data_IF_252632650118
#
_entry.id   IF_252632650118
#
_cell.length_a   1.000
_cell.length_b   1.000
_cell.length_c   1.000
_cell.angle_alpha   90.00
_cell.angle_beta   90.00
_cell.angle_gamma   90.00
#
_symmetry.space_group_name_H-M   'P 1'
#
loop_
_entity.id
_entity.type
_entity.pdbx_description
1 polymer ?
#
# COMPACT_ATOMS: atom_id res chain seq x y z
N UNK A 1 17.40 21.90 10.15
CA UNK A 1 17.26 21.01 9.19
C UNK A 1 15.41 20.93 8.99
N UNK A 2 15.08 21.70 7.95
CA UNK A 2 13.89 21.21 6.79
C UNK A 2 13.88 20.03 6.21
N UNK A 3 13.51 19.07 6.38
CA UNK A 3 13.55 17.48 5.86
C UNK A 3 11.78 18.03 5.11
N UNK A 4 12.21 18.84 4.09
CA UNK A 4 11.34 18.79 2.82
C UNK A 4 10.32 17.27 2.55
N UNK A 5 9.04 17.36 2.65
CA UNK A 5 8.89 15.91 2.10
C UNK A 5 9.22 15.27 0.71
N UNK A 6 9.49 14.11 0.37
CA UNK A 6 10.41 13.34 -0.73
C UNK A 6 8.94 13.36 -1.37
N UNK A 7 8.38 14.52 -2.53
CA UNK A 7 7.29 14.48 -3.38
C UNK A 7 8.12 13.21 -4.34
N UNK A 8 7.74 12.15 -4.86
CA UNK A 8 7.62 11.18 -5.84
C UNK A 8 6.85 11.91 -6.84
N UNK A 9 7.73 11.75 -8.33
CA UNK A 9 6.99 11.54 -9.32
C UNK A 9 6.74 10.53 -9.93
N UNK A 10 5.57 9.58 -9.71
CA UNK A 10 5.22 8.52 -10.21
C UNK A 10 4.48 8.68 -11.50
N UNK A 11 4.55 8.11 -12.43
CA UNK A 11 3.77 7.50 -13.70
C UNK A 11 2.62 7.32 -12.82
N UNK A 12 1.85 7.30 -13.82
CA UNK A 12 0.06 7.20 -13.52
C UNK A 12 -0.24 5.67 -13.68
N UNK A 13 0.88 4.94 -14.12
CA UNK A 13 0.67 3.55 -14.19
C UNK A 13 1.70 2.98 -12.56
N UNK A 14 2.88 3.35 -12.23
CA UNK A 14 2.80 3.40 -10.68
C UNK A 14 1.66 3.61 -9.85
N UNK A 15 1.51 4.70 -9.79
CA UNK A 15 -0.19 4.96 -9.06
C UNK A 15 -1.47 3.72 -9.12
N UNK A 16 -1.25 3.56 -10.35
CA UNK A 16 -2.09 2.66 -10.39
C UNK A 16 -1.99 1.34 -9.82
N UNK A 17 -0.94 0.77 -10.52
CA UNK A 17 -0.08 -0.74 -9.79
C UNK A 17 -0.19 -0.40 -7.96
N UNK A 18 0.60 1.12 -6.92
CA UNK A 18 0.44 0.80 -5.68
C UNK A 18 -1.10 0.86 -4.98
N UNK A 19 -2.11 1.54 -5.54
CA UNK A 19 -3.50 1.71 -5.82
C UNK A 19 -4.28 0.39 -5.48
N UNK A 20 -3.87 -0.11 -6.52
CA UNK A 20 -4.36 -1.92 -6.81
C UNK A 20 -3.56 -2.73 -5.62
N UNK A 21 -2.21 -2.79 -5.57
CA UNK A 21 -1.67 -3.70 -4.60
C UNK A 21 -1.98 -3.28 -3.20
N UNK A 22 -3.09 -2.07 -2.75
CA UNK A 22 -3.64 -1.76 -1.30
C UNK A 22 -4.92 -1.84 -1.34
N UNK A 23 -5.38 -1.86 -2.28
CA UNK A 23 -7.32 -2.44 -2.58
C UNK A 23 -7.70 -3.01 -1.94
N UNK A 24 -8.97 -2.94 -1.17
CA UNK A 24 -9.84 -3.32 -0.59
C UNK A 24 -10.42 -4.61 -0.78
N UNK A 25 -10.55 -4.24 -2.15
CA UNK A 25 -11.44 -5.34 -3.32
C UNK A 25 -10.59 -6.30 -4.10
N UNK A 26 -9.81 -5.74 -4.14
CA UNK A 26 -8.37 -6.13 -5.14
C UNK A 26 -8.13 -7.15 -3.92
N UNK A 27 -7.80 -7.00 -2.55
CA UNK A 27 -7.42 -8.02 -1.32
C UNK A 27 -8.48 -9.18 -1.44
N UNK A 28 -9.86 -9.09 -1.61
CA UNK A 28 -10.85 -9.52 -1.26
C UNK A 28 -11.12 -10.65 -1.95
N UNK A 29 -11.30 -10.35 -3.74
CA UNK A 29 -10.63 -11.32 -4.54
C UNK A 29 -9.61 -12.22 -5.01
N UNK A 30 -8.71 -11.61 -4.09
CA UNK A 30 -7.32 -12.47 -3.71
C UNK A 30 -7.80 -13.97 -2.78
N UNK A 31 -8.53 -13.25 -1.85
CA UNK A 31 -8.77 -14.18 -0.53
C UNK A 31 -7.56 -13.45 0.43
N UNK A 32 -7.31 -12.39 0.75
CA UNK A 32 -6.69 -11.60 1.64
C UNK A 32 -7.50 -10.28 2.34
N UNK A 33 -6.60 -10.49 3.56
CA UNK A 33 -7.00 -9.13 4.31
C UNK A 33 -5.42 -8.16 4.54
N UNK A 34 -5.92 -7.24 4.92
CA UNK A 34 -5.15 -6.37 6.03
C UNK A 34 -5.23 -6.35 7.61
N UNK A 35 -4.74 -6.39 7.63
CA UNK A 35 -4.93 -5.80 9.90
C UNK A 35 -4.38 -4.61 10.34
N UNK A 36 -4.53 -4.45 11.17
CA UNK A 36 -4.59 -2.51 11.67
C UNK A 36 -2.68 -2.52 11.56
N UNK A 37 -1.84 -3.22 11.74
CA UNK A 37 -0.15 -2.93 11.66
C UNK A 37 0.07 -2.58 9.82
N UNK A 38 -1.32 -2.90 8.91
CA UNK A 38 -0.67 -2.73 7.28
C UNK A 38 0.32 -4.10 6.97
N UNK A 39 -0.08 -5.44 7.57
CA UNK A 39 0.18 -6.68 6.99
C UNK A 39 -0.88 -6.99 6.63
N UNK A 40 -0.49 -7.86 5.51
CA UNK A 40 -1.30 -8.53 4.59
C UNK A 40 -1.51 -10.16 5.01
N UNK A 41 -2.23 -10.93 4.99
CA UNK A 41 -2.84 -12.36 5.21
C UNK A 41 -3.63 -13.01 3.94
N UNK A 42 -3.56 -14.25 3.87
CA UNK A 42 -4.37 -14.95 2.39
C UNK A 42 -5.49 -15.44 4.17
N UNK A 43 -6.40 -16.10 3.40
CA UNK A 43 -7.89 -16.81 4.73
C UNK A 43 -7.34 -17.54 4.97
N UNK A 44 -5.91 -18.67 5.17
CA UNK A 44 -5.26 -19.86 5.88
C UNK A 44 -4.87 -18.54 7.05
N UNK A 45 -4.89 -17.70 7.46
CA UNK A 45 -4.10 -16.70 8.24
C UNK A 45 -2.51 -16.67 8.23
N UNK A 46 -1.86 -17.04 7.11
CA UNK A 46 -0.52 -17.02 6.62
C UNK A 46 -0.65 -15.77 6.18
N UNK A 47 0.63 -14.60 6.37
CA UNK A 47 1.39 -14.28 6.01
C UNK A 47 1.86 -13.87 4.66
N UNK A 48 1.34 -12.94 3.77
CA UNK A 48 1.86 -13.11 2.39
C UNK A 48 2.77 -11.95 2.32
N UNK A 49 2.80 -10.77 3.24
CA UNK A 49 2.91 -9.39 3.55
C UNK A 49 3.71 -9.01 4.76
N UNK A 50 4.69 -8.40 5.12
CA UNK A 50 4.47 -8.42 6.75
C UNK A 50 4.14 -7.33 7.09
N UNK A 51 4.17 -6.96 8.45
CA UNK A 51 3.92 -5.85 9.29
C UNK A 51 4.10 -4.48 8.95
N UNK A 52 3.56 -3.21 8.31
CA UNK A 52 4.08 -2.34 7.52
C UNK A 52 4.07 -2.15 6.10
N UNK A 53 3.37 -3.40 5.61
CA UNK A 53 3.65 -2.85 3.84
C UNK A 53 2.68 -1.66 3.50
N UNK A 54 1.46 -1.52 4.09
CA UNK A 54 0.26 -1.28 3.62
C UNK A 54 0.58 0.16 3.42
N UNK A 55 1.32 0.86 4.69
CA UNK A 55 1.34 1.80 5.13
C UNK A 55 2.14 3.03 4.62
N UNK A 56 3.83 2.25 4.00
CA UNK A 56 4.84 3.16 3.16
C UNK A 56 3.88 3.51 2.32
N UNK A 57 3.03 2.12 1.26
CA UNK A 57 2.06 2.56 -0.01
C UNK A 57 1.31 3.65 -0.01
N UNK A 58 0.49 4.03 1.39
CA UNK A 58 -0.36 4.77 1.58
C UNK A 58 0.55 6.07 1.45
N UNK A 59 1.57 6.43 2.29
CA UNK A 59 2.13 7.65 2.16
C UNK A 59 2.91 8.16 1.03
N UNK A 60 3.57 6.72 0.24
CA UNK A 60 4.07 7.85 -1.12
C UNK A 60 2.84 7.82 -2.38
N UNK A 61 1.46 7.27 -2.42
CA UNK A 61 0.22 7.47 -2.87
C UNK A 61 0.02 9.39 -2.46
N UNK A 62 0.06 9.26 -0.88
CA UNK A 62 -0.11 10.93 -0.36
C UNK A 62 0.53 12.09 -0.87
N UNK A 63 2.04 11.08 -0.56
CA UNK A 63 3.37 12.42 -1.18
C UNK A 63 3.34 13.05 -2.74
N UNK A 64 2.70 11.91 -3.41
CA UNK A 64 2.02 12.24 -4.65
C UNK A 64 1.31 13.36 -5.29
N UNK A 65 0.24 13.87 -4.74
CA UNK A 65 -0.77 14.68 -5.16
C UNK A 65 0.23 16.44 -4.76
N UNK A 66 -0.33 17.02 -6.54
CA UNK A 66 0.57 18.07 -6.82
C UNK A 66 0.46 19.71 -5.45
#
# INVERSE_FOLDING_TARGET
>A
MEIAPRKHNLLPSEVEALQQAISNDFMKDQGWSSDEQGRIKNNKGRTIFKPGFVTPIQKTLENNEK
#
